data_IF_856568016890
#
_entry.id   IF_856568016890
#
_cell.length_a   1.000
_cell.length_b   1.000
_cell.length_c   1.000
_cell.angle_alpha   90.00
_cell.angle_beta   90.00
_cell.angle_gamma   90.00
#
_symmetry.space_group_name_H-M   'P 1'
#
loop_
_entity.id
_entity.type
_entity.pdbx_description
1 polymer ?
2 non-polymer ?
3 non-polymer ?
4 water ?
#
# COMPACT_ATOMS: atom_id res chain seq x y z
N UNK A 23 27.36 16.67 15.82
CA UNK A 23 26.62 17.85 16.26
C UNK A 23 26.31 17.78 17.75
N UNK A 24 25.34 18.60 18.17
CA UNK A 24 24.80 18.56 19.52
C UNK A 24 23.29 18.73 19.41
N UNK A 25 22.54 17.69 19.73
CA UNK A 25 21.10 17.69 19.48
C UNK A 25 20.44 16.64 20.35
N UNK A 26 19.19 16.92 20.74
CA UNK A 26 18.41 15.93 21.48
C UNK A 26 18.10 14.73 20.58
N UNK A 27 17.87 14.98 19.29
CA UNK A 27 17.64 13.89 18.35
C UNK A 27 18.89 13.02 18.22
N UNK A 28 20.07 13.64 18.14
CA UNK A 28 21.31 12.86 18.07
C UNK A 28 21.57 12.12 19.37
N UNK A 29 21.16 12.68 20.51
CA UNK A 29 21.25 11.96 21.77
C UNK A 29 20.38 10.72 21.75
N UNK A 30 19.14 10.88 21.29
CA UNK A 30 18.20 9.74 21.27
C UNK A 30 18.68 8.67 20.30
N UNK A 31 19.13 9.07 19.11
CA UNK A 31 19.60 8.12 18.11
C UNK A 31 20.82 7.36 18.64
N UNK A 32 21.69 8.03 19.38
CA UNK A 32 22.88 7.41 19.95
C UNK A 32 22.61 6.68 21.26
N UNK A 33 21.34 6.53 21.63
CA UNK A 33 20.94 5.79 22.83
C UNK A 33 21.47 6.43 24.11
N UNK A 34 21.72 7.74 24.09
CA UNK A 34 22.10 8.48 25.28
C UNK A 34 20.89 9.23 25.82
N UNK A 35 20.70 9.18 27.13
CA UNK A 35 19.62 9.91 27.76
C UNK A 35 19.90 11.41 27.65
N UNK A 36 19.02 12.19 27.05
CA UNK A 36 19.31 13.62 26.87
C UNK A 36 19.29 14.38 28.18
N UNK A 37 20.02 15.50 28.18
CA UNK A 37 19.99 16.46 29.29
C UNK A 37 18.84 17.43 29.02
N UNK A 38 17.64 17.00 29.37
CA UNK A 38 16.43 17.75 29.02
C UNK A 38 16.48 19.18 29.56
N UNK A 39 17.02 19.36 30.77
CA UNK A 39 17.07 20.68 31.37
C UNK A 39 17.97 21.62 30.58
N UNK A 40 19.08 21.11 30.05
CA UNK A 40 19.97 21.94 29.25
C UNK A 40 19.29 22.37 27.95
N UNK A 41 18.52 21.47 27.33
CA UNK A 41 17.81 21.82 26.11
C UNK A 41 16.67 22.80 26.39
N UNK A 42 16.03 22.70 27.55
CA UNK A 42 14.99 23.66 27.90
C UNK A 42 15.59 25.04 28.19
N UNK A 43 16.73 25.07 28.89
CA UNK A 43 17.40 26.35 29.14
C UNK A 43 17.88 26.98 27.85
N UNK A 44 18.19 26.17 26.83
CA UNK A 44 18.58 26.69 25.53
C UNK A 44 17.39 27.22 24.72
N UNK A 45 16.20 27.24 25.31
CA UNK A 45 15.02 27.77 24.62
C UNK A 45 14.28 26.79 23.75
N UNK A 46 14.57 25.50 23.85
CA UNK A 46 13.90 24.50 23.04
C UNK A 46 12.70 23.93 23.78
N UNK A 47 11.71 23.47 23.01
CA UNK A 47 10.58 22.75 23.54
C UNK A 47 10.73 21.26 23.22
N UNK A 48 10.37 20.42 24.19
CA UNK A 48 10.45 18.97 23.96
C UNK A 48 9.39 18.47 23.00
N UNK A 49 8.57 19.36 22.43
CA UNK A 49 7.65 19.03 21.35
C UNK A 49 8.13 19.52 20.00
N UNK A 50 9.34 20.07 19.93
CA UNK A 50 9.82 20.69 18.70
C UNK A 50 10.15 19.64 17.65
N UNK A 51 9.88 19.99 16.39
CA UNK A 51 10.28 19.16 15.26
C UNK A 51 11.78 19.33 15.03
N UNK A 52 12.51 18.23 15.00
CA UNK A 52 13.96 18.29 14.93
C UNK A 52 14.43 18.36 13.47
N UNK A 53 15.74 18.23 13.26
CA UNK A 53 16.34 18.33 11.94
C UNK A 53 15.95 17.17 11.03
N UNK A 54 15.38 16.09 11.57
CA UNK A 54 14.95 14.97 10.77
C UNK A 54 13.45 14.97 10.50
N UNK A 55 12.72 15.97 10.98
CA UNK A 55 11.29 16.05 10.80
C UNK A 55 10.46 15.36 11.87
N UNK A 56 11.07 14.95 12.98
CA UNK A 56 10.38 14.21 14.02
C UNK A 56 10.45 14.98 15.34
N UNK A 57 9.67 14.52 16.30
CA UNK A 57 9.73 14.99 17.67
C UNK A 57 10.58 14.04 18.52
N UNK A 58 11.06 14.49 19.68
CA UNK A 58 11.81 13.56 20.54
C UNK A 58 11.05 12.28 20.88
N UNK A 59 9.74 12.38 21.11
CA UNK A 59 8.95 11.18 21.40
C UNK A 59 8.87 10.27 20.18
N UNK A 60 8.73 10.84 18.99
CA UNK A 60 8.72 10.02 17.78
C UNK A 60 10.09 9.41 17.54
N UNK A 61 11.17 10.12 17.89
CA UNK A 61 12.49 9.51 17.83
C UNK A 61 12.60 8.31 18.76
N UNK A 62 12.08 8.46 19.99
CA UNK A 62 12.06 7.35 20.93
C UNK A 62 11.27 6.17 20.37
N UNK A 63 10.12 6.43 19.76
CA UNK A 63 9.33 5.36 19.18
C UNK A 63 10.05 4.67 18.05
N UNK A 64 10.70 5.44 17.17
CA UNK A 64 11.43 4.87 16.04
C UNK A 64 12.58 4.01 16.53
N UNK A 65 13.28 4.46 17.57
CA UNK A 65 14.45 3.74 18.07
C UNK A 65 14.14 2.78 19.21
N UNK A 66 12.85 2.62 19.56
CA UNK A 66 12.42 1.66 20.58
C UNK A 66 13.06 1.93 21.94
N UNK A 67 13.27 3.22 22.25
CA UNK A 67 13.92 3.64 23.50
C UNK A 67 12.81 4.01 24.48
N UNK A 68 12.47 3.06 25.36
CA UNK A 68 11.30 3.25 26.21
C UNK A 68 11.62 4.10 27.44
N UNK A 69 12.86 4.06 27.94
CA UNK A 69 13.19 4.89 29.11
C UNK A 69 13.18 6.38 28.76
N UNK A 70 13.73 6.74 27.61
CA UNK A 70 13.71 8.14 27.19
C UNK A 70 12.28 8.59 26.93
N UNK A 71 11.45 7.69 26.40
CA UNK A 71 10.04 8.02 26.18
C UNK A 71 9.32 8.23 27.51
N UNK A 72 9.64 7.42 28.52
CA UNK A 72 9.07 7.64 29.85
C UNK A 72 9.49 9.00 30.40
N UNK A 73 10.76 9.35 30.23
CA UNK A 73 11.23 10.67 30.66
C UNK A 73 10.45 11.78 29.96
N UNK A 74 10.26 11.65 28.64
CA UNK A 74 9.55 12.69 27.89
C UNK A 74 8.09 12.78 28.33
N UNK A 75 7.45 11.65 28.58
CA UNK A 75 6.05 11.66 29.03
C UNK A 75 5.95 12.28 30.42
N UNK A 76 6.95 12.02 31.28
CA UNK A 76 6.98 12.66 32.58
C UNK A 76 7.03 14.18 32.47
N UNK A 77 7.71 14.70 31.44
CA UNK A 77 7.75 16.13 31.21
C UNK A 77 6.57 16.62 30.37
N UNK A 78 5.51 15.81 30.28
CA UNK A 78 4.22 16.21 29.70
C UNK A 78 4.35 16.73 28.27
N UNK A 79 5.04 15.95 27.42
CA UNK A 79 5.04 16.25 26.00
C UNK A 79 3.68 15.90 25.40
N UNK A 80 3.37 16.51 24.26
CA UNK A 80 2.15 16.17 23.53
C UNK A 80 2.29 14.76 22.97
N UNK A 81 1.60 13.80 23.59
CA UNK A 81 1.74 12.40 23.21
C UNK A 81 1.09 12.06 21.88
N UNK A 82 0.36 13.01 21.28
CA UNK A 82 -0.31 12.77 20.01
C UNK A 82 0.19 13.68 18.89
N UNK A 83 1.30 14.40 19.10
CA UNK A 83 1.80 15.29 18.06
C UNK A 83 2.45 14.49 16.94
N UNK A 84 1.98 14.63 15.71
CA UNK A 84 2.55 13.82 14.62
C UNK A 84 3.63 14.56 13.85
N UNK A 85 4.26 13.86 12.90
CA UNK A 85 5.14 14.52 11.94
C UNK A 85 4.28 15.06 10.81
N UNK A 86 4.92 15.54 9.74
CA UNK A 86 4.18 16.19 8.66
C UNK A 86 3.24 15.23 7.96
N UNK A 87 3.55 13.93 7.97
CA UNK A 87 2.71 12.94 7.31
C UNK A 87 1.50 12.54 8.15
N UNK A 88 1.42 12.97 9.41
CA UNK A 88 0.33 12.60 10.27
C UNK A 88 0.57 11.38 11.13
N UNK A 89 1.77 10.82 11.10
CA UNK A 89 2.11 9.65 11.91
C UNK A 89 2.34 10.09 13.35
N UNK A 90 1.41 9.76 14.23
CA UNK A 90 1.59 10.02 15.65
C UNK A 90 2.64 9.06 16.21
N UNK A 91 3.15 9.33 17.43
CA UNK A 91 4.05 8.36 18.05
C UNK A 91 3.46 6.97 18.15
N UNK A 92 2.14 6.85 18.34
CA UNK A 92 1.52 5.54 18.36
C UNK A 92 1.63 4.85 17.01
N UNK A 93 1.48 5.60 15.91
CA UNK A 93 1.70 5.05 14.58
C UNK A 93 3.09 4.43 14.47
N UNK A 94 4.11 5.15 14.94
CA UNK A 94 5.48 4.67 14.82
C UNK A 94 5.71 3.45 15.71
N UNK A 95 5.15 3.45 16.92
CA UNK A 95 5.31 2.29 17.80
C UNK A 95 4.63 1.07 17.23
N UNK A 96 3.45 1.25 16.62
CA UNK A 96 2.68 0.11 16.12
C UNK A 96 3.31 -0.43 14.85
N UNK A 97 3.75 0.44 13.95
CA UNK A 97 4.44 -0.02 12.74
C UNK A 97 5.71 -0.77 13.07
N UNK A 98 6.31 -0.54 14.24
CA UNK A 98 7.45 -1.31 14.70
C UNK A 98 7.05 -2.61 15.39
N UNK A 99 5.75 -2.85 15.59
CA UNK A 99 5.26 -4.00 16.34
C UNK A 99 5.88 -4.06 17.73
N UNK A 100 6.05 -2.89 18.34
CA UNK A 100 6.64 -2.77 19.67
C UNK A 100 5.50 -2.73 20.68
N UNK A 101 5.32 -3.83 21.42
CA UNK A 101 4.20 -3.93 22.35
C UNK A 101 4.41 -3.04 23.57
N UNK A 102 5.63 -3.00 24.11
CA UNK A 102 5.88 -2.21 25.31
C UNK A 102 5.69 -0.72 25.04
N UNK A 103 6.25 -0.23 23.92
CA UNK A 103 6.09 1.18 23.59
C UNK A 103 4.64 1.53 23.30
N UNK A 104 3.93 0.65 22.60
CA UNK A 104 2.52 0.88 22.32
C UNK A 104 1.71 0.95 23.61
N UNK A 105 1.98 0.03 24.55
CA UNK A 105 1.27 0.04 25.83
C UNK A 105 1.59 1.30 26.62
N UNK A 106 2.86 1.72 26.63
CA UNK A 106 3.24 2.95 27.32
C UNK A 106 2.50 4.15 26.74
N UNK A 107 2.46 4.25 25.41
CA UNK A 107 1.79 5.37 24.76
C UNK A 107 0.29 5.37 25.04
N UNK A 108 -0.34 4.19 24.93
CA UNK A 108 -1.78 4.10 25.18
C UNK A 108 -2.12 4.40 26.64
N UNK A 109 -1.22 4.06 27.56
CA UNK A 109 -1.48 4.32 28.97
C UNK A 109 -1.64 5.82 29.24
N UNK A 110 -0.85 6.65 28.55
CA UNK A 110 -0.82 8.08 28.82
C UNK A 110 -1.53 8.89 27.74
N UNK A 111 -2.52 8.31 27.09
CA UNK A 111 -3.46 9.07 26.28
C UNK A 111 -3.24 9.08 24.79
N UNK A 112 -2.45 8.17 24.24
CA UNK A 112 -2.27 8.11 22.80
C UNK A 112 -3.59 7.69 22.13
N UNK A 113 -4.02 8.47 21.15
CA UNK A 113 -5.28 8.22 20.46
C UNK A 113 -5.18 6.93 19.64
N UNK A 114 -5.91 5.87 20.01
CA UNK A 114 -5.80 4.62 19.25
C UNK A 114 -6.47 4.66 17.89
N UNK A 115 -7.22 5.72 17.58
CA UNK A 115 -7.91 5.84 16.30
C UNK A 115 -7.37 7.00 15.47
N UNK A 116 -6.17 7.48 15.77
CA UNK A 116 -5.56 8.53 14.96
C UNK A 116 -5.24 8.00 13.57
N UNK A 117 -5.41 8.85 12.57
CA UNK A 117 -5.11 8.49 11.19
C UNK A 117 -4.18 9.53 10.59
N UNK A 118 -3.43 9.10 9.58
CA UNK A 118 -2.42 9.94 8.95
C UNK A 118 -3.06 10.87 7.92
N UNK A 119 -2.21 11.61 7.22
CA UNK A 119 -2.68 12.58 6.24
C UNK A 119 -3.50 11.93 5.13
N UNK A 120 -3.19 10.68 4.79
CA UNK A 120 -3.93 9.94 3.78
C UNK A 120 -5.15 9.22 4.34
N UNK A 121 -5.38 9.30 5.65
CA UNK A 121 -6.49 8.59 6.27
C UNK A 121 -6.15 7.21 6.77
N UNK A 122 -4.87 6.89 6.94
CA UNK A 122 -4.42 5.57 7.37
C UNK A 122 -4.36 5.55 8.89
N UNK A 123 -5.23 4.77 9.51
CA UNK A 123 -5.32 4.73 10.97
C UNK A 123 -4.28 3.78 11.56
N UNK A 124 -4.24 3.74 12.89
CA UNK A 124 -3.21 2.99 13.61
C UNK A 124 -3.30 1.50 13.34
N UNK A 125 -4.51 0.98 13.10
CA UNK A 125 -4.72 -0.45 12.98
C UNK A 125 -4.38 -1.00 11.60
N UNK A 126 -4.17 -0.15 10.59
CA UNK A 126 -4.11 -0.63 9.20
C UNK A 126 -2.96 -1.61 9.01
N UNK A 127 -1.75 -1.23 9.42
CA UNK A 127 -0.59 -2.07 9.16
C UNK A 127 -0.60 -3.34 10.02
N UNK A 128 -0.94 -3.29 11.30
CA UNK A 128 -1.09 -4.57 12.04
C UNK A 128 -2.17 -5.46 11.48
N UNK A 129 -3.25 -4.90 10.94
CA UNK A 129 -4.27 -5.72 10.30
C UNK A 129 -3.70 -6.40 9.05
N UNK A 130 -2.97 -5.63 8.24
CA UNK A 130 -2.41 -6.17 7.00
C UNK A 130 -1.32 -7.20 7.28
N UNK A 131 -0.62 -7.07 8.40
CA UNK A 131 0.49 -7.97 8.73
C UNK A 131 0.09 -9.08 9.68
N UNK A 132 -1.17 -9.13 10.11
CA UNK A 132 -1.62 -10.20 11.00
C UNK A 132 -0.93 -10.21 12.34
N UNK A 133 -0.72 -9.04 12.94
CA UNK A 133 -0.07 -8.92 14.25
C UNK A 133 -1.16 -8.87 15.31
N UNK A 134 -1.55 -10.04 15.80
CA UNK A 134 -2.75 -10.15 16.63
C UNK A 134 -2.56 -9.55 18.02
N UNK A 135 -1.35 -9.65 18.58
CA UNK A 135 -1.12 -9.15 19.94
C UNK A 135 -1.31 -7.63 20.00
N UNK A 136 -0.67 -6.91 19.07
CA UNK A 136 -0.80 -5.46 19.06
C UNK A 136 -2.21 -5.04 18.65
N UNK A 137 -2.86 -5.83 17.80
CA UNK A 137 -4.25 -5.56 17.47
C UNK A 137 -5.16 -5.66 18.69
N UNK A 138 -4.95 -6.68 19.51
CA UNK A 138 -5.77 -6.83 20.71
C UNK A 138 -5.44 -5.76 21.74
N UNK A 139 -4.17 -5.37 21.84
CA UNK A 139 -3.81 -4.26 22.72
C UNK A 139 -4.51 -2.98 22.28
N UNK A 140 -4.59 -2.73 20.98
CA UNK A 140 -5.28 -1.54 20.49
C UNK A 140 -6.79 -1.65 20.71
N UNK A 141 -7.35 -2.85 20.53
CA UNK A 141 -8.76 -3.07 20.80
C UNK A 141 -9.09 -2.73 22.25
N UNK A 142 -8.26 -3.20 23.18
CA UNK A 142 -8.51 -3.01 24.60
C UNK A 142 -8.55 -1.53 24.96
N UNK A 143 -7.85 -0.68 24.21
CA UNK A 143 -7.80 0.74 24.50
C UNK A 143 -8.69 1.57 23.58
N UNK A 144 -9.52 0.91 22.76
CA UNK A 144 -10.58 1.60 22.05
C UNK A 144 -10.47 1.68 20.54
N UNK A 145 -9.51 0.99 19.92
CA UNK A 145 -9.36 1.07 18.48
C UNK A 145 -10.54 0.40 17.78
N UNK A 146 -11.01 1.02 16.70
CA UNK A 146 -12.16 0.54 15.93
C UNK A 146 -11.67 -0.11 14.65
N UNK A 147 -11.99 -1.40 14.48
CA UNK A 147 -11.44 -2.17 13.36
C UNK A 147 -12.07 -1.78 12.03
N UNK A 148 -13.32 -1.33 12.05
CA UNK A 148 -14.02 -1.04 10.80
C UNK A 148 -13.34 0.07 10.01
N UNK A 149 -12.75 1.05 10.70
CA UNK A 149 -12.02 2.11 10.01
C UNK A 149 -10.88 1.54 9.18
N UNK A 150 -10.04 0.70 9.80
CA UNK A 150 -8.92 0.10 9.08
C UNK A 150 -9.41 -0.78 7.95
N UNK A 151 -10.43 -1.61 8.20
CA UNK A 151 -10.93 -2.50 7.16
C UNK A 151 -11.47 -1.71 5.96
N UNK A 152 -12.23 -0.64 6.24
CA UNK A 152 -12.80 0.16 5.16
C UNK A 152 -11.72 0.89 4.38
N UNK A 153 -10.70 1.42 5.07
CA UNK A 153 -9.60 2.07 4.36
C UNK A 153 -8.91 1.08 3.43
N UNK A 154 -8.56 -0.10 3.96
CA UNK A 154 -7.86 -1.11 3.16
C UNK A 154 -8.70 -1.49 1.94
N UNK A 155 -9.99 -1.76 2.16
CA UNK A 155 -10.86 -2.20 1.07
C UNK A 155 -11.03 -1.11 0.03
N UNK A 156 -11.22 0.14 0.46
CA UNK A 156 -11.40 1.23 -0.49
C UNK A 156 -10.14 1.46 -1.33
N UNK A 157 -8.97 1.43 -0.69
CA UNK A 157 -7.73 1.59 -1.44
C UNK A 157 -7.53 0.45 -2.42
N UNK A 158 -7.78 -0.79 -1.98
CA UNK A 158 -7.59 -1.94 -2.85
C UNK A 158 -8.54 -1.89 -4.03
N UNK A 159 -9.78 -1.44 -3.81
CA UNK A 159 -10.74 -1.34 -4.90
C UNK A 159 -10.35 -0.24 -5.87
N UNK A 160 -9.94 0.92 -5.35
CA UNK A 160 -9.50 2.00 -6.21
C UNK A 160 -8.32 1.62 -7.08
N UNK A 161 -7.42 0.79 -6.54
CA UNK A 161 -6.26 0.37 -7.32
C UNK A 161 -6.62 -0.74 -8.31
N UNK A 162 -7.31 -1.78 -7.85
CA UNK A 162 -7.61 -2.93 -8.73
C UNK A 162 -8.53 -2.53 -9.87
N UNK A 163 -9.52 -1.69 -9.59
CA UNK A 163 -10.48 -1.26 -10.62
C UNK A 163 -10.05 0.04 -11.30
N UNK A 164 -8.88 0.58 -10.96
CA UNK A 164 -8.32 1.77 -11.60
C UNK A 164 -9.29 2.95 -11.54
N UNK A 165 -9.89 3.16 -10.37
CA UNK A 165 -10.83 4.25 -10.20
C UNK A 165 -10.12 5.58 -10.09
N UNK A 166 -10.77 6.62 -10.61
CA UNK A 166 -10.25 7.98 -10.54
C UNK A 166 -11.08 8.81 -9.57
N UNK A 167 -10.44 9.82 -8.98
CA UNK A 167 -11.12 10.71 -8.07
C UNK A 167 -11.00 10.28 -6.62
N UNK A 168 -11.91 10.81 -5.81
CA UNK A 168 -11.93 10.57 -4.38
C UNK A 168 -13.17 9.77 -4.00
N UNK A 169 -13.19 9.33 -2.74
CA UNK A 169 -14.38 8.75 -2.13
C UNK A 169 -14.29 8.95 -0.63
N UNK A 170 -15.43 9.12 0.01
CA UNK A 170 -15.46 9.39 1.45
C UNK A 170 -15.74 8.11 2.22
N UNK A 171 -14.87 7.81 3.17
CA UNK A 171 -15.06 6.68 4.07
C UNK A 171 -15.35 7.23 5.46
N UNK A 172 -15.68 6.32 6.38
CA UNK A 172 -16.10 6.68 7.73
C UNK A 172 -14.95 6.41 8.69
N UNK A 173 -14.57 7.41 9.49
CA UNK A 173 -13.53 7.25 10.48
C UNK A 173 -14.14 6.64 11.75
N UNK A 174 -13.35 6.55 12.81
CA UNK A 174 -13.82 5.94 14.05
C UNK A 174 -14.82 6.79 14.81
N UNK A 175 -15.04 8.04 14.39
CA UNK A 175 -16.00 8.92 15.03
C UNK A 175 -17.30 9.05 14.23
N UNK A 176 -17.51 8.19 13.23
CA UNK A 176 -18.69 8.29 12.40
C UNK A 176 -18.66 9.42 11.39
N UNK A 177 -17.56 10.16 11.29
CA UNK A 177 -17.44 11.27 10.37
C UNK A 177 -16.77 10.83 9.07
N UNK A 178 -17.13 11.51 7.99
CA UNK A 178 -16.59 11.18 6.68
C UNK A 178 -15.25 11.86 6.46
N UNK A 179 -14.27 11.10 5.96
CA UNK A 179 -12.98 11.62 5.54
C UNK A 179 -12.74 11.22 4.09
N UNK A 180 -11.99 12.05 3.39
CA UNK A 180 -11.71 11.81 1.98
C UNK A 180 -10.58 10.81 1.82
N UNK A 181 -10.68 10.00 0.76
CA UNK A 181 -9.69 9.00 0.41
C UNK A 181 -9.44 9.10 -1.08
N UNK A 182 -8.17 9.18 -1.46
CA UNK A 182 -7.77 9.36 -2.86
C UNK A 182 -7.59 7.99 -3.50
N UNK A 183 -8.46 7.68 -4.47
CA UNK A 183 -8.34 6.42 -5.20
C UNK A 183 -7.00 6.29 -5.89
N UNK A 184 -6.42 7.42 -6.33
CA UNK A 184 -5.23 7.41 -7.16
C UNK A 184 -3.94 7.60 -6.36
N UNK A 185 -4.02 7.89 -5.07
CA UNK A 185 -2.82 8.08 -4.27
C UNK A 185 -2.11 6.76 -4.04
N UNK A 186 -0.82 6.73 -4.31
CA UNK A 186 -0.01 5.53 -4.16
C UNK A 186 0.79 5.60 -2.87
N UNK A 187 0.74 4.52 -2.09
CA UNK A 187 1.50 4.39 -0.85
C UNK A 187 2.30 3.10 -0.94
N UNK A 188 3.64 3.21 -0.86
CA UNK A 188 4.50 2.08 -1.20
C UNK A 188 4.43 0.97 -0.15
N UNK A 189 4.64 1.32 1.12
CA UNK A 189 4.63 0.31 2.17
C UNK A 189 3.25 -0.33 2.29
N UNK A 190 2.20 0.48 2.22
CA UNK A 190 0.84 -0.05 2.18
C UNK A 190 0.66 -1.01 1.01
N UNK A 191 1.19 -0.65 -0.17
CA UNK A 191 1.04 -1.51 -1.33
C UNK A 191 1.75 -2.85 -1.14
N UNK A 192 2.97 -2.82 -0.60
CA UNK A 192 3.69 -4.07 -0.35
C UNK A 192 2.92 -4.96 0.60
N UNK A 193 2.44 -4.37 1.71
CA UNK A 193 1.69 -5.15 2.70
C UNK A 193 0.42 -5.74 2.10
N UNK A 194 -0.33 -4.93 1.34
CA UNK A 194 -1.59 -5.41 0.80
C UNK A 194 -1.37 -6.44 -0.29
N UNK A 195 -0.26 -6.35 -1.03
CA UNK A 195 0.02 -7.34 -2.07
C UNK A 195 0.38 -8.68 -1.43
N UNK A 196 1.20 -8.64 -0.37
CA UNK A 196 1.51 -9.88 0.34
C UNK A 196 0.24 -10.52 0.91
N UNK A 197 -0.62 -9.70 1.53
CA UNK A 197 -1.85 -10.25 2.09
C UNK A 197 -2.78 -10.79 1.02
N UNK A 198 -2.81 -10.14 -0.15
CA UNK A 198 -3.65 -10.62 -1.25
C UNK A 198 -3.15 -11.95 -1.79
N UNK A 199 -1.83 -12.11 -1.90
CA UNK A 199 -1.29 -13.40 -2.31
C UNK A 199 -1.63 -14.48 -1.29
N UNK A 200 -1.50 -14.16 0.01
CA UNK A 200 -1.84 -15.12 1.05
C UNK A 200 -3.29 -15.56 0.95
N UNK A 201 -4.21 -14.60 0.76
CA UNK A 201 -5.62 -14.94 0.58
C UNK A 201 -5.85 -15.72 -0.70
N UNK A 202 -5.08 -15.41 -1.75
CA UNK A 202 -5.27 -16.04 -3.04
C UNK A 202 -4.95 -17.53 -3.00
N UNK A 203 -3.78 -17.89 -2.46
CA UNK A 203 -3.41 -19.30 -2.39
C UNK A 203 -4.17 -20.06 -1.33
N UNK A 204 -5.03 -19.39 -0.56
CA UNK A 204 -5.83 -20.02 0.47
C UNK A 204 -7.30 -20.14 0.09
N UNK A 205 -7.68 -19.66 -1.09
CA UNK A 205 -9.06 -19.74 -1.54
C UNK A 205 -9.35 -21.13 -2.10
N UNK A 206 -10.56 -21.63 -1.85
CA UNK A 206 -10.98 -22.88 -2.45
C UNK A 206 -10.93 -22.82 -3.97
N UNK A 207 -11.45 -21.72 -4.54
CA UNK A 207 -11.55 -21.56 -5.98
C UNK A 207 -10.21 -21.59 -6.70
N UNK A 208 -9.09 -21.62 -5.97
CA UNK A 208 -7.77 -21.64 -6.59
C UNK A 208 -7.02 -22.94 -6.31
N UNK A 209 -7.73 -23.99 -5.85
CA UNK A 209 -7.04 -25.24 -5.53
C UNK A 209 -6.35 -25.84 -6.75
N UNK A 210 -6.91 -25.65 -7.95
CA UNK A 210 -6.29 -26.16 -9.15
C UNK A 210 -4.94 -25.52 -9.45
N UNK A 211 -4.57 -24.48 -8.71
CA UNK A 211 -3.27 -23.83 -8.85
C UNK A 211 -2.28 -24.26 -7.77
N UNK A 212 -2.58 -25.37 -7.07
CA UNK A 212 -1.76 -25.77 -5.92
C UNK A 212 -0.29 -25.93 -6.29
N UNK A 213 -0.01 -26.50 -7.46
CA UNK A 213 1.37 -26.75 -7.88
C UNK A 213 2.16 -25.46 -7.99
N UNK A 214 1.50 -24.32 -8.16
CA UNK A 214 2.18 -23.03 -8.28
C UNK A 214 2.42 -22.36 -6.93
N UNK A 215 1.92 -22.94 -5.84
CA UNK A 215 1.94 -22.29 -4.53
C UNK A 215 3.35 -22.14 -3.93
N UNK A 216 4.23 -23.14 -4.02
CA UNK A 216 5.59 -22.95 -3.47
C UNK A 216 6.30 -21.70 -3.98
N UNK A 217 6.37 -21.53 -5.30
CA UNK A 217 7.01 -20.34 -5.87
C UNK A 217 6.41 -19.06 -5.30
N UNK A 218 5.07 -18.98 -5.31
CA UNK A 218 4.38 -17.83 -4.72
C UNK A 218 4.85 -17.60 -3.29
N UNK A 219 4.97 -18.68 -2.52
CA UNK A 219 5.46 -18.56 -1.14
C UNK A 219 6.77 -17.79 -1.10
N UNK A 220 7.73 -18.19 -1.94
CA UNK A 220 9.02 -17.50 -1.98
C UNK A 220 8.82 -16.02 -2.25
N UNK A 221 7.97 -15.70 -3.23
CA UNK A 221 7.68 -14.29 -3.54
C UNK A 221 7.22 -13.57 -2.29
N UNK A 222 6.26 -14.18 -1.56
CA UNK A 222 5.78 -13.58 -0.33
C UNK A 222 6.93 -13.31 0.63
N UNK A 223 7.80 -14.31 0.81
CA UNK A 223 9.00 -14.11 1.62
C UNK A 223 9.73 -12.86 1.20
N UNK A 224 10.04 -12.74 -0.09
CA UNK A 224 10.75 -11.57 -0.58
C UNK A 224 10.00 -10.29 -0.22
N UNK A 225 8.69 -10.29 -0.44
CA UNK A 225 7.90 -9.10 -0.11
C UNK A 225 8.07 -8.75 1.35
N UNK A 226 8.03 -9.76 2.24
CA UNK A 226 8.29 -9.53 3.65
C UNK A 226 9.58 -8.76 3.83
N UNK A 227 10.68 -9.30 3.30
CA UNK A 227 11.97 -8.63 3.43
C UNK A 227 11.89 -7.21 2.89
N UNK A 228 11.23 -7.04 1.73
CA UNK A 228 11.09 -5.70 1.16
C UNK A 228 10.49 -4.75 2.18
N UNK A 229 9.41 -5.16 2.83
CA UNK A 229 8.78 -4.33 3.85
C UNK A 229 9.80 -3.88 4.88
N UNK A 230 10.58 -4.83 5.42
CA UNK A 230 11.61 -4.47 6.38
C UNK A 230 12.55 -3.42 5.78
N UNK A 231 13.08 -3.70 4.59
CA UNK A 231 14.03 -2.78 3.98
C UNK A 231 13.40 -1.43 3.73
N UNK A 232 12.08 -1.37 3.53
CA UNK A 232 11.45 -0.08 3.32
C UNK A 232 11.30 0.69 4.62
N UNK A 233 11.05 -0.02 5.73
CA UNK A 233 10.86 0.66 7.00
C UNK A 233 12.13 1.40 7.43
N UNK A 234 13.29 0.80 7.17
CA UNK A 234 14.56 1.44 7.49
C UNK A 234 14.75 2.76 6.76
N UNK A 235 13.99 2.98 5.68
CA UNK A 235 14.08 4.27 4.99
C UNK A 235 13.63 5.43 5.86
N UNK A 236 12.78 5.16 6.87
CA UNK A 236 12.33 6.21 7.76
C UNK A 236 13.32 6.51 8.88
N UNK A 237 14.26 5.62 9.14
CA UNK A 237 15.21 5.81 10.23
C UNK A 237 16.12 7.01 9.93
N UNK A 238 16.32 7.90 10.90
CA UNK A 238 17.16 9.08 10.63
C UNK A 238 18.64 8.77 10.44
N UNK A 239 19.14 7.66 10.97
CA UNK A 239 20.57 7.34 10.87
C UNK A 239 20.73 5.83 11.07
N UNK A 240 20.97 5.11 9.98
CA UNK A 240 21.18 3.68 10.07
C UNK A 240 22.48 3.36 10.79
N UNK A 241 22.47 2.25 11.52
CA UNK A 241 23.61 1.86 12.32
C UNK A 241 24.08 0.44 12.09
N UNK A 242 24.83 -0.10 13.05
CA UNK A 242 25.46 -1.40 12.88
C UNK A 242 24.43 -2.50 12.65
N UNK A 243 23.34 -2.49 13.42
CA UNK A 243 22.35 -3.57 13.32
C UNK A 243 21.62 -3.53 11.99
N UNK A 244 21.33 -2.32 11.49
CA UNK A 244 20.69 -2.22 10.18
C UNK A 244 21.58 -2.80 9.08
N UNK A 245 22.88 -2.53 9.15
CA UNK A 245 23.79 -3.06 8.16
C UNK A 245 23.97 -4.56 8.31
N UNK A 246 23.92 -5.08 9.54
CA UNK A 246 23.92 -6.54 9.73
C UNK A 246 22.69 -7.17 9.10
N UNK A 247 21.52 -6.53 9.27
CA UNK A 247 20.30 -7.05 8.66
C UNK A 247 20.40 -7.01 7.14
N UNK A 248 20.94 -5.92 6.58
CA UNK A 248 21.09 -5.84 5.14
C UNK A 248 22.05 -6.92 4.63
N UNK A 249 23.12 -7.20 5.40
CA UNK A 249 24.03 -8.27 5.02
C UNK A 249 23.34 -9.62 5.05
N UNK A 250 22.46 -9.84 6.04
CA UNK A 250 21.70 -11.08 6.09
C UNK A 250 20.78 -11.21 4.88
N UNK A 251 20.08 -10.13 4.53
CA UNK A 251 19.13 -10.19 3.41
C UNK A 251 19.82 -10.28 2.06
N UNK A 252 21.06 -9.79 1.94
CA UNK A 252 21.80 -9.98 0.70
C UNK A 252 22.10 -11.43 0.43
N UNK A 253 21.97 -12.32 1.42
CA UNK A 253 22.15 -13.75 1.22
C UNK A 253 20.84 -14.48 0.94
N UNK A 254 19.70 -13.79 1.00
CA UNK A 254 18.44 -14.40 0.69
C UNK A 254 18.37 -14.78 -0.78
N UNK A 255 17.63 -15.83 -1.14
CA UNK A 255 17.56 -16.23 -2.55
C UNK A 255 16.89 -15.21 -3.44
N UNK A 256 15.84 -14.55 -2.95
CA UNK A 256 15.11 -13.56 -3.73
C UNK A 256 15.08 -12.23 -2.98
N UNK A 257 15.10 -11.15 -3.74
CA UNK A 257 15.19 -9.79 -3.21
C UNK A 257 14.30 -8.89 -4.06
N UNK A 258 13.44 -8.11 -3.40
CA UNK A 258 12.56 -7.17 -4.09
C UNK A 258 12.96 -5.77 -3.67
N UNK A 259 13.34 -4.95 -4.65
CA UNK A 259 13.84 -3.60 -4.42
C UNK A 259 12.94 -2.59 -5.13
N UNK A 260 12.01 -1.95 -4.43
CA UNK A 260 11.27 -0.84 -5.04
C UNK A 260 12.09 0.43 -4.96
N UNK A 261 12.17 1.15 -6.08
CA UNK A 261 12.92 2.38 -6.18
C UNK A 261 11.99 3.51 -6.60
N UNK A 262 12.21 4.68 -6.00
CA UNK A 262 11.45 5.89 -6.32
C UNK A 262 12.25 6.72 -7.31
N UNK A 263 11.64 7.02 -8.45
CA UNK A 263 12.28 7.82 -9.49
C UNK A 263 11.21 8.57 -10.26
N UNK A 264 11.40 9.89 -10.40
CA UNK A 264 10.51 10.74 -11.19
C UNK A 264 9.06 10.63 -10.71
N UNK A 265 8.88 10.58 -9.39
CA UNK A 265 7.55 10.48 -8.82
C UNK A 265 6.86 9.15 -9.00
N UNK A 266 7.57 8.12 -9.45
CA UNK A 266 6.98 6.81 -9.68
C UNK A 266 7.81 5.74 -9.00
N UNK A 267 7.16 4.62 -8.67
CA UNK A 267 7.84 3.47 -8.10
C UNK A 267 8.08 2.45 -9.20
N UNK A 268 9.35 2.18 -9.50
CA UNK A 268 9.72 1.08 -10.37
C UNK A 268 10.30 -0.04 -9.51
N UNK A 269 10.26 -1.26 -10.03
CA UNK A 269 10.58 -2.42 -9.19
C UNK A 269 11.75 -3.19 -9.78
N UNK A 270 12.59 -3.72 -8.91
CA UNK A 270 13.68 -4.59 -9.30
C UNK A 270 13.58 -5.90 -8.53
N UNK A 271 13.93 -6.99 -9.19
CA UNK A 271 13.89 -8.31 -8.58
C UNK A 271 15.24 -8.98 -8.79
N UNK A 272 15.85 -9.44 -7.71
CA UNK A 272 17.08 -10.21 -7.75
C UNK A 272 16.74 -11.65 -7.35
N UNK A 273 17.16 -12.61 -8.18
CA UNK A 273 17.01 -14.02 -7.85
C UNK A 273 18.26 -14.73 -8.31
N UNK A 274 19.13 -15.08 -7.35
CA UNK A 274 20.42 -15.69 -7.65
C UNK A 274 21.21 -14.82 -8.61
N UNK A 275 21.55 -15.36 -9.78
CA UNK A 275 22.34 -14.61 -10.76
C UNK A 275 21.48 -13.79 -11.71
N UNK A 276 20.18 -13.68 -11.46
CA UNK A 276 19.26 -12.98 -12.35
C UNK A 276 18.78 -11.68 -11.73
N UNK A 277 18.60 -10.67 -12.56
CA UNK A 277 18.15 -9.34 -12.16
C UNK A 277 17.04 -8.93 -13.12
N UNK A 278 16.05 -8.19 -12.61
CA UNK A 278 14.91 -7.82 -13.42
C UNK A 278 14.48 -6.41 -13.11
N UNK A 279 14.24 -5.62 -14.15
CA UNK A 279 13.69 -4.28 -14.03
C UNK A 279 12.27 -4.26 -14.56
N UNK A 280 11.37 -3.67 -13.78
CA UNK A 280 9.95 -3.57 -14.08
C UNK A 280 9.58 -2.10 -14.01
N UNK A 281 9.20 -1.53 -15.16
CA UNK A 281 8.73 -0.15 -15.25
C UNK A 281 7.74 -0.11 -16.41
N UNK A 282 6.45 -0.16 -16.10
CA UNK A 282 5.40 -0.19 -17.10
C UNK A 282 4.98 1.21 -17.56
N UNK A 283 5.68 2.24 -17.13
CA UNK A 283 5.31 3.60 -17.48
C UNK A 283 5.95 4.09 -18.78
N UNK A 284 6.36 5.35 -18.80
CA UNK A 284 6.90 5.96 -20.02
C UNK A 284 8.11 5.19 -20.55
N UNK A 285 9.00 4.76 -19.65
CA UNK A 285 10.22 4.08 -20.07
C UNK A 285 9.92 2.83 -20.90
N UNK A 286 8.77 2.19 -20.67
CA UNK A 286 8.42 0.99 -21.42
C UNK A 286 8.30 1.26 -22.91
N UNK A 287 8.09 2.51 -23.32
CA UNK A 287 8.05 2.81 -24.76
C UNK A 287 9.42 2.60 -25.40
N UNK A 288 10.50 2.77 -24.64
CA UNK A 288 11.84 2.57 -25.16
C UNK A 288 12.39 1.18 -24.87
N UNK A 289 12.11 0.66 -23.66
CA UNK A 289 12.72 -0.58 -23.20
C UNK A 289 11.76 -1.76 -23.16
N UNK A 290 10.46 -1.53 -23.22
CA UNK A 290 9.50 -2.54 -22.82
C UNK A 290 9.32 -2.52 -21.31
N UNK A 291 8.33 -3.29 -20.85
CA UNK A 291 7.94 -3.20 -19.45
C UNK A 291 8.89 -3.95 -18.53
N UNK A 292 9.30 -5.16 -18.91
CA UNK A 292 10.02 -6.05 -18.01
C UNK A 292 11.24 -6.61 -18.73
N UNK A 293 12.42 -6.33 -18.19
CA UNK A 293 13.68 -6.82 -18.73
C UNK A 293 14.41 -7.65 -17.69
N UNK A 294 14.98 -8.77 -18.12
CA UNK A 294 15.67 -9.72 -17.25
C UNK A 294 17.10 -9.87 -17.76
N UNK A 295 18.06 -9.64 -16.87
CA UNK A 295 19.49 -9.69 -17.16
C UNK A 295 20.15 -10.74 -16.29
N UNK A 296 21.34 -11.17 -16.73
CA UNK A 296 22.23 -11.99 -15.91
C UNK A 296 23.23 -11.08 -15.21
N UNK A 297 23.42 -11.29 -13.92
CA UNK A 297 24.39 -10.51 -13.15
C UNK A 297 25.77 -11.12 -13.36
N UNK A 298 26.61 -10.45 -14.15
CA UNK A 298 27.93 -10.94 -14.47
C UNK A 298 29.01 -10.41 -13.53
N UNK A 299 28.71 -9.38 -12.74
CA UNK A 299 29.60 -8.91 -11.68
C UNK A 299 28.86 -8.96 -10.35
N UNK A 300 28.61 -10.16 -9.82
CA UNK A 300 27.90 -10.27 -8.54
C UNK A 300 28.69 -9.71 -7.37
N UNK A 301 30.00 -9.54 -7.51
CA UNK A 301 30.82 -8.98 -6.44
C UNK A 301 30.49 -7.52 -6.15
N UNK A 302 29.81 -6.84 -7.07
CA UNK A 302 29.42 -5.45 -6.87
C UNK A 302 28.09 -5.31 -6.12
N UNK A 303 27.37 -6.42 -5.90
CA UNK A 303 26.09 -6.39 -5.19
C UNK A 303 26.38 -6.51 -3.70
N UNK A 304 26.76 -5.40 -3.09
CA UNK A 304 27.27 -5.35 -1.73
C UNK A 304 26.34 -4.53 -0.84
N UNK A 305 26.78 -4.36 0.42
CA UNK A 305 26.06 -3.51 1.36
C UNK A 305 25.99 -2.08 0.84
N UNK A 306 27.12 -1.57 0.36
CA UNK A 306 27.15 -0.20 -0.15
C UNK A 306 26.24 -0.03 -1.36
N UNK A 307 26.11 -1.08 -2.18
CA UNK A 307 25.17 -1.02 -3.30
C UNK A 307 23.74 -0.87 -2.80
N UNK A 308 23.34 -1.70 -1.82
CA UNK A 308 21.99 -1.63 -1.29
C UNK A 308 21.74 -0.27 -0.63
N UNK A 309 22.77 0.28 0.02
CA UNK A 309 22.61 1.57 0.67
C UNK A 309 22.42 2.68 -0.36
N UNK A 310 23.27 2.71 -1.40
CA UNK A 310 23.07 3.66 -2.48
C UNK A 310 21.71 3.48 -3.14
N UNK A 311 21.22 2.25 -3.21
CA UNK A 311 19.99 1.94 -3.93
C UNK A 311 18.76 2.40 -3.17
N UNK A 312 18.71 2.12 -1.86
CA UNK A 312 17.48 2.32 -1.08
C UNK A 312 17.54 3.51 -0.14
N UNK A 313 18.72 3.92 0.33
CA UNK A 313 18.83 4.87 1.43
C UNK A 313 19.58 6.14 1.04
N UNK A 314 19.90 6.33 -0.23
CA UNK A 314 20.39 7.59 -0.74
C UNK A 314 19.51 8.06 -1.88
N UNK A 315 19.47 9.37 -2.08
CA UNK A 315 18.69 9.95 -3.18
C UNK A 315 19.46 9.80 -4.49
N UNK A 316 18.86 9.15 -5.47
CA UNK A 316 19.48 8.92 -6.77
C UNK A 316 18.56 9.44 -7.87
N UNK A 317 19.14 9.69 -9.04
CA UNK A 317 18.40 10.16 -10.20
C UNK A 317 18.08 8.99 -11.13
N UNK A 318 17.34 9.28 -12.19
CA UNK A 318 17.02 8.26 -13.19
C UNK A 318 18.27 7.65 -13.82
N UNK A 319 19.35 8.43 -13.93
CA UNK A 319 20.58 7.93 -14.53
C UNK A 319 21.17 6.79 -13.72
N UNK A 320 21.01 6.83 -12.39
CA UNK A 320 21.52 5.75 -11.55
C UNK A 320 20.76 4.46 -11.80
N UNK A 321 19.42 4.52 -11.81
CA UNK A 321 18.62 3.30 -11.92
C UNK A 321 18.53 2.77 -13.34
N UNK A 322 18.80 3.60 -14.35
CA UNK A 322 18.67 3.16 -15.73
C UNK A 322 19.99 2.98 -16.45
N UNK A 323 21.12 3.16 -15.78
CA UNK A 323 22.41 3.00 -16.47
C UNK A 323 23.54 2.62 -15.51
N UNK A 324 23.67 3.35 -14.41
CA UNK A 324 24.80 3.13 -13.50
C UNK A 324 24.79 1.71 -12.94
N UNK A 325 23.62 1.20 -12.55
CA UNK A 325 23.55 -0.13 -11.96
C UNK A 325 23.85 -1.19 -13.02
N UNK A 326 23.46 -0.95 -14.28
CA UNK A 326 23.80 -1.89 -15.35
C UNK A 326 25.31 -2.04 -15.48
N UNK A 327 26.04 -0.92 -15.37
CA UNK A 327 27.49 -0.98 -15.48
C UNK A 327 28.11 -1.59 -14.24
N UNK A 328 27.59 -1.27 -13.06
CA UNK A 328 28.18 -1.76 -11.82
C UNK A 328 28.00 -3.27 -11.69
N UNK A 329 26.79 -3.76 -11.95
CA UNK A 329 26.49 -5.18 -11.84
C UNK A 329 26.84 -5.98 -13.08
N UNK A 330 27.18 -5.31 -14.19
CA UNK A 330 27.43 -6.00 -15.44
C UNK A 330 26.20 -6.73 -15.94
N UNK A 331 25.10 -6.01 -16.08
CA UNK A 331 23.81 -6.61 -16.40
C UNK A 331 23.77 -7.00 -17.86
N UNK A 332 23.85 -8.30 -18.13
CA UNK A 332 23.81 -8.82 -19.49
C UNK A 332 22.37 -9.13 -19.88
N UNK A 333 21.80 -8.45 -20.87
CA UNK A 333 20.40 -8.72 -21.25
C UNK A 333 20.19 -10.18 -21.63
N UNK A 334 19.12 -10.76 -21.09
CA UNK A 334 18.87 -12.18 -21.27
C UNK A 334 17.47 -12.45 -21.80
N UNK A 335 16.46 -11.83 -21.20
CA UNK A 335 15.09 -12.11 -21.57
C UNK A 335 14.22 -10.88 -21.33
N UNK A 336 12.98 -10.95 -21.79
CA UNK A 336 12.01 -9.90 -21.57
C UNK A 336 10.63 -10.52 -21.37
N UNK A 337 9.72 -9.76 -20.79
CA UNK A 337 8.38 -10.27 -20.56
C UNK A 337 7.35 -9.29 -21.13
N UNK A 338 6.38 -9.78 -21.91
CA UNK A 338 5.36 -8.90 -22.52
C UNK A 338 4.28 -8.47 -21.54
N UNK A 339 4.68 -7.64 -20.58
CA UNK A 339 3.75 -7.06 -19.62
C UNK A 339 3.20 -5.78 -20.20
N UNK A 340 1.87 -5.61 -20.11
CA UNK A 340 1.23 -4.45 -20.71
C UNK A 340 1.70 -3.15 -20.06
N UNK A 341 1.80 -2.11 -20.88
CA UNK A 341 2.25 -0.82 -20.41
C UNK A 341 1.14 -0.09 -19.65
N UNK A 342 1.55 0.82 -18.77
CA UNK A 342 0.64 1.69 -18.02
C UNK A 342 1.13 3.11 -18.23
N UNK A 343 0.78 3.69 -19.38
CA UNK A 343 1.25 5.02 -19.72
C UNK A 343 0.42 6.09 -19.02
N UNK A 344 -0.91 5.93 -19.06
CA UNK A 344 -1.78 6.89 -18.39
C UNK A 344 -1.74 6.69 -16.88
N UNK A 345 -1.84 7.79 -16.15
CA UNK A 345 -1.90 7.73 -14.70
C UNK A 345 -0.56 7.38 -14.07
N UNK A 346 -0.65 6.85 -12.84
CA UNK A 346 0.51 6.45 -12.07
C UNK A 346 0.70 4.94 -12.19
N UNK A 347 1.88 4.53 -12.63
CA UNK A 347 2.17 3.13 -12.90
C UNK A 347 2.78 2.41 -11.71
N UNK A 348 2.94 3.08 -10.57
CA UNK A 348 3.61 2.46 -9.42
C UNK A 348 2.88 1.20 -8.97
N UNK A 349 1.55 1.28 -8.85
CA UNK A 349 0.78 0.11 -8.44
C UNK A 349 0.98 -1.05 -9.41
N UNK A 350 0.85 -0.78 -10.71
CA UNK A 350 1.03 -1.83 -11.71
C UNK A 350 2.45 -2.38 -11.68
N UNK A 351 3.44 -1.52 -11.44
CA UNK A 351 4.82 -1.98 -11.35
C UNK A 351 4.99 -2.95 -10.18
N UNK A 352 4.36 -2.65 -9.04
CA UNK A 352 4.46 -3.57 -7.90
C UNK A 352 3.71 -4.86 -8.19
N UNK A 353 2.54 -4.76 -8.83
CA UNK A 353 1.78 -5.97 -9.16
C UNK A 353 2.58 -6.89 -10.08
N UNK A 354 3.27 -6.33 -11.07
CA UNK A 354 4.01 -7.12 -12.04
C UNK A 354 5.16 -7.90 -11.43
N UNK A 355 5.53 -7.62 -10.17
CA UNK A 355 6.62 -8.35 -9.53
C UNK A 355 6.30 -9.85 -9.43
N UNK A 356 5.02 -10.19 -9.25
CA UNK A 356 4.61 -11.58 -9.02
C UNK A 356 4.94 -12.42 -10.25
N UNK A 357 4.43 -12.12 -11.45
CA UNK A 357 4.78 -12.97 -12.61
C UNK A 357 6.26 -12.92 -12.95
N UNK A 358 6.91 -11.78 -12.76
CA UNK A 358 8.33 -11.67 -13.08
C UNK A 358 9.15 -12.57 -12.14
N UNK A 359 8.88 -12.49 -10.84
CA UNK A 359 9.61 -13.33 -9.88
C UNK A 359 9.31 -14.81 -10.11
N UNK A 360 8.06 -15.13 -10.47
CA UNK A 360 7.73 -16.51 -10.82
C UNK A 360 8.58 -16.99 -11.99
N UNK A 361 8.59 -16.21 -13.08
CA UNK A 361 9.37 -16.59 -14.26
C UNK A 361 10.85 -16.74 -13.91
N UNK A 362 11.38 -15.84 -13.10
CA UNK A 362 12.79 -15.93 -12.73
C UNK A 362 13.07 -17.20 -11.93
N UNK A 363 12.10 -17.61 -11.09
CA UNK A 363 12.24 -18.89 -10.40
C UNK A 363 12.20 -20.06 -11.39
N UNK A 364 11.45 -19.90 -12.49
CA UNK A 364 11.33 -21.01 -13.44
C UNK A 364 12.66 -21.33 -14.11
N UNK A 365 13.57 -20.37 -14.18
CA UNK A 365 14.87 -20.57 -14.81
C UNK A 365 15.68 -21.66 -14.10
N UNK A 371 12.60 -20.98 -19.83
CA UNK A 371 11.94 -19.71 -19.60
C UNK A 371 10.58 -19.67 -20.30
N UNK A 372 9.52 -19.52 -19.50
CA UNK A 372 8.15 -19.57 -20.01
C UNK A 372 7.32 -18.49 -19.33
N UNK A 373 7.12 -17.35 -20.01
CA UNK A 373 6.22 -16.32 -19.45
C UNK A 373 4.75 -16.69 -19.50
N UNK A 374 4.39 -17.79 -20.17
CA UNK A 374 2.99 -18.16 -20.35
C UNK A 374 2.29 -18.39 -19.01
N UNK A 375 2.83 -19.34 -18.23
CA UNK A 375 2.21 -19.69 -16.95
C UNK A 375 2.23 -18.49 -16.02
N UNK A 376 3.32 -17.72 -16.02
CA UNK A 376 3.42 -16.57 -15.13
C UNK A 376 2.35 -15.53 -15.45
N UNK A 377 2.16 -15.22 -16.73
CA UNK A 377 1.17 -14.22 -17.10
C UNK A 377 -0.25 -14.73 -16.85
N UNK A 378 -0.50 -16.00 -17.12
CA UNK A 378 -1.82 -16.56 -16.83
C UNK A 378 -2.13 -16.50 -15.34
N UNK A 379 -1.14 -16.86 -14.51
CA UNK A 379 -1.30 -16.78 -13.06
C UNK A 379 -1.53 -15.34 -12.62
N UNK A 380 -0.82 -14.39 -13.21
CA UNK A 380 -1.00 -12.99 -12.87
C UNK A 380 -2.42 -12.52 -13.17
N UNK A 381 -2.93 -12.87 -14.36
CA UNK A 381 -4.29 -12.49 -14.72
C UNK A 381 -5.32 -13.11 -13.78
N UNK A 382 -5.15 -14.41 -13.50
CA UNK A 382 -6.07 -15.09 -12.60
C UNK A 382 -6.07 -14.46 -11.22
N UNK A 383 -4.88 -14.15 -10.68
CA UNK A 383 -4.78 -13.52 -9.37
C UNK A 383 -5.44 -12.15 -9.36
N UNK A 384 -5.20 -11.35 -10.39
CA UNK A 384 -5.75 -9.99 -10.41
C UNK A 384 -7.28 -10.03 -10.49
N UNK A 385 -7.83 -10.88 -11.36
CA UNK A 385 -9.29 -10.95 -11.44
C UNK A 385 -9.90 -11.51 -10.17
N UNK A 386 -9.26 -12.52 -9.56
CA UNK A 386 -9.75 -13.05 -8.30
C UNK A 386 -9.74 -11.99 -7.22
N UNK A 387 -8.71 -11.14 -7.19
CA UNK A 387 -8.65 -10.10 -6.16
C UNK A 387 -9.70 -9.02 -6.39
N UNK A 388 -9.93 -8.66 -7.65
CA UNK A 388 -11.04 -7.76 -7.96
C UNK A 388 -12.35 -8.28 -7.39
N UNK A 389 -12.68 -9.54 -7.72
CA UNK A 389 -13.94 -10.11 -7.25
C UNK A 389 -13.97 -10.26 -5.74
N UNK A 390 -12.82 -10.54 -5.11
CA UNK A 390 -12.77 -10.67 -3.66
C UNK A 390 -13.07 -9.35 -2.98
N UNK A 391 -12.48 -8.26 -3.47
CA UNK A 391 -12.75 -6.95 -2.89
C UNK A 391 -14.21 -6.56 -3.09
N UNK A 392 -14.76 -6.83 -4.28
CA UNK A 392 -16.16 -6.54 -4.52
C UNK A 392 -17.07 -7.33 -3.57
N UNK A 393 -16.76 -8.61 -3.36
CA UNK A 393 -17.55 -9.43 -2.45
C UNK A 393 -17.44 -8.94 -1.01
N UNK A 394 -16.24 -8.48 -0.61
CA UNK A 394 -16.08 -7.91 0.72
C UNK A 394 -16.99 -6.71 0.90
N UNK A 395 -17.02 -5.82 -0.09
CA UNK A 395 -17.90 -4.65 -0.01
C UNK A 395 -19.37 -5.07 0.10
N UNK A 396 -19.79 -6.00 -0.76
CA UNK A 396 -21.19 -6.42 -0.77
C UNK A 396 -21.58 -7.05 0.56
N UNK A 397 -20.69 -7.87 1.13
CA UNK A 397 -20.98 -8.51 2.40
C UNK A 397 -21.04 -7.50 3.53
N UNK A 398 -20.11 -6.53 3.55
CA UNK A 398 -20.10 -5.55 4.62
C UNK A 398 -21.26 -4.57 4.52
N UNK A 399 -21.85 -4.40 3.34
CA UNK A 399 -22.96 -3.46 3.22
C UNK A 399 -24.12 -3.82 4.14
N UNK A 400 -24.48 -5.11 4.21
CA UNK A 400 -25.65 -5.51 4.97
C UNK A 400 -25.42 -5.47 6.48
N UNK A 401 -24.17 -5.39 6.92
CA UNK A 401 -23.84 -5.35 8.34
C UNK A 401 -23.44 -3.95 8.81
N UNK A 402 -23.57 -2.95 7.95
CA UNK A 402 -22.96 -1.66 8.19
C UNK A 402 -23.95 -0.64 8.78
N UNK A 403 -23.38 0.38 9.41
CA UNK A 403 -24.11 1.53 9.88
C UNK A 403 -24.59 2.36 8.69
N UNK A 404 -25.50 3.31 8.89
CA UNK A 404 -25.96 4.14 7.76
C UNK A 404 -24.83 4.87 7.04
N UNK A 405 -23.88 5.45 7.78
CA UNK A 405 -22.79 6.18 7.15
C UNK A 405 -21.87 5.24 6.38
N UNK A 406 -21.48 4.12 6.99
CA UNK A 406 -20.67 3.14 6.28
C UNK A 406 -21.43 2.55 5.10
N UNK A 407 -22.75 2.39 5.22
CA UNK A 407 -23.55 1.96 4.09
C UNK A 407 -23.49 2.96 2.94
N UNK A 408 -23.57 4.25 3.25
CA UNK A 408 -23.46 5.28 2.22
C UNK A 408 -22.09 5.24 1.56
N UNK A 409 -21.04 5.07 2.36
CA UNK A 409 -19.68 4.99 1.80
C UNK A 409 -19.54 3.79 0.87
N UNK A 410 -20.03 2.62 1.31
CA UNK A 410 -19.93 1.42 0.50
C UNK A 410 -20.75 1.56 -0.77
N UNK A 411 -21.92 2.18 -0.69
CA UNK A 411 -22.73 2.40 -1.88
C UNK A 411 -22.03 3.33 -2.87
N UNK A 412 -21.35 4.37 -2.35
CA UNK A 412 -20.58 5.25 -3.22
C UNK A 412 -19.45 4.48 -3.91
N UNK A 413 -18.77 3.62 -3.17
CA UNK A 413 -17.68 2.83 -3.76
C UNK A 413 -18.22 1.91 -4.84
N UNK A 414 -19.35 1.24 -4.57
CA UNK A 414 -19.93 0.33 -5.55
C UNK A 414 -20.39 1.08 -6.79
N UNK A 415 -20.98 2.27 -6.61
CA UNK A 415 -21.36 3.07 -7.76
C UNK A 415 -20.18 3.52 -8.58
N UNK A 416 -19.07 3.87 -7.91
CA UNK A 416 -17.86 4.19 -8.64
C UNK A 416 -17.37 3.02 -9.47
N UNK A 417 -17.33 1.83 -8.87
CA UNK A 417 -16.97 0.62 -9.62
C UNK A 417 -17.86 0.48 -10.85
N UNK A 418 -19.17 0.53 -10.64
CA UNK A 418 -20.13 0.29 -11.72
C UNK A 418 -19.95 1.31 -12.85
N UNK A 419 -19.80 2.58 -12.51
CA UNK A 419 -19.76 3.61 -13.54
C UNK A 419 -18.43 3.61 -14.28
N UNK A 420 -17.31 3.47 -13.55
CA UNK A 420 -16.01 3.66 -14.17
C UNK A 420 -15.43 2.40 -14.78
N UNK A 421 -15.67 1.22 -14.19
CA UNK A 421 -14.90 0.03 -14.51
C UNK A 421 -15.69 -1.06 -15.24
N UNK A 422 -16.99 -0.89 -15.46
CA UNK A 422 -17.82 -1.92 -16.05
C UNK A 422 -18.22 -1.53 -17.47
N UNK A 423 -17.83 -2.34 -18.45
CA UNK A 423 -18.22 -2.16 -19.84
C UNK A 423 -19.36 -3.12 -20.16
N UNK A 424 -20.37 -2.61 -20.88
CA UNK A 424 -21.58 -3.38 -21.15
C UNK A 424 -21.33 -4.57 -22.07
N UNK A 425 -20.17 -4.66 -22.72
CA UNK A 425 -19.86 -5.76 -23.62
C UNK A 425 -19.06 -6.87 -22.95
N UNK A 426 -18.76 -6.75 -21.66
CA UNK A 426 -17.99 -7.73 -20.92
C UNK A 426 -18.92 -8.49 -19.99
N UNK A 427 -18.97 -9.82 -20.14
CA UNK A 427 -19.90 -10.61 -19.35
C UNK A 427 -19.47 -10.68 -17.88
N UNK A 428 -18.16 -10.68 -17.60
CA UNK A 428 -17.71 -10.61 -16.22
C UNK A 428 -18.06 -9.26 -15.59
N UNK A 429 -17.86 -8.18 -16.35
CA UNK A 429 -18.30 -6.88 -15.89
C UNK A 429 -19.80 -6.84 -15.70
N UNK A 430 -20.56 -7.57 -16.51
CA UNK A 430 -22.01 -7.62 -16.34
C UNK A 430 -22.40 -8.37 -15.08
N UNK A 431 -21.67 -9.44 -14.75
CA UNK A 431 -21.92 -10.15 -13.50
C UNK A 431 -21.63 -9.24 -12.30
N UNK A 432 -20.51 -8.51 -12.34
CA UNK A 432 -20.21 -7.55 -11.29
C UNK A 432 -21.28 -6.47 -11.21
N UNK A 433 -21.79 -6.03 -12.36
CA UNK A 433 -22.84 -5.02 -12.38
C UNK A 433 -24.13 -5.55 -11.78
N UNK A 434 -24.45 -6.83 -12.01
CA UNK A 434 -25.61 -7.43 -11.37
C UNK A 434 -25.43 -7.45 -9.86
N UNK A 435 -24.26 -7.91 -9.40
CA UNK A 435 -23.95 -7.89 -7.97
C UNK A 435 -24.14 -6.50 -7.37
N UNK A 436 -23.69 -5.47 -8.08
CA UNK A 436 -23.74 -4.11 -7.54
C UNK A 436 -25.17 -3.57 -7.58
N UNK A 437 -25.89 -3.79 -8.68
CA UNK A 437 -27.25 -3.31 -8.82
C UNK A 437 -28.20 -3.98 -7.84
N UNK A 438 -27.85 -5.18 -7.34
CA UNK A 438 -28.63 -5.75 -6.25
C UNK A 438 -28.73 -4.79 -5.06
N UNK A 439 -27.71 -3.97 -4.85
CA UNK A 439 -27.68 -3.01 -3.74
C UNK A 439 -28.09 -1.62 -4.20
N UNK A 440 -27.62 -1.17 -5.37
CA UNK A 440 -27.88 0.19 -5.81
C UNK A 440 -29.31 0.41 -6.29
N UNK A 441 -30.13 -0.64 -6.36
CA UNK A 441 -31.52 -0.48 -6.77
C UNK A 441 -32.45 -0.29 -5.58
N UNK A 442 -32.03 -0.67 -4.37
CA UNK A 442 -32.78 -0.39 -3.16
C UNK A 442 -33.23 1.07 -3.14
N UNK A 443 -34.43 1.30 -2.60
CA UNK A 443 -35.01 2.64 -2.63
C UNK A 443 -34.17 3.63 -1.83
N UNK A 444 -33.53 3.19 -0.75
CA UNK A 444 -32.78 4.08 0.12
C UNK A 444 -31.42 4.46 -0.44
N UNK A 445 -31.00 3.88 -1.56
CA UNK A 445 -29.69 4.16 -2.12
C UNK A 445 -29.71 4.40 -3.63
N UNK A 446 -30.87 4.23 -4.27
CA UNK A 446 -31.00 4.57 -5.68
C UNK A 446 -30.44 5.93 -6.01
N UNK A 447 -30.43 6.85 -5.04
CA UNK A 447 -29.94 8.20 -5.28
C UNK A 447 -28.56 8.18 -5.92
N UNK A 448 -27.70 7.24 -5.50
CA UNK A 448 -26.39 7.10 -6.13
C UNK A 448 -26.56 7.04 -7.65
N UNK A 449 -27.22 6.00 -8.14
CA UNK A 449 -27.50 5.90 -9.57
C UNK A 449 -28.13 7.18 -10.10
N UNK A 450 -29.12 7.72 -9.37
CA UNK A 450 -29.75 8.97 -9.75
C UNK A 450 -28.71 10.01 -10.09
N UNK A 451 -27.81 10.29 -9.14
CA UNK A 451 -26.78 11.29 -9.36
C UNK A 451 -26.05 11.04 -10.67
N UNK A 452 -25.58 9.81 -10.87
CA UNK A 452 -24.87 9.49 -12.10
C UNK A 452 -25.74 9.79 -13.32
N UNK A 453 -26.97 9.26 -13.33
CA UNK A 453 -27.84 9.49 -14.48
C UNK A 453 -28.17 10.97 -14.64
N UNK A 454 -28.11 11.73 -13.55
CA UNK A 454 -28.32 13.18 -13.67
C UNK A 454 -27.10 13.85 -14.29
N UNK A 455 -25.90 13.42 -13.90
CA UNK A 455 -24.69 14.11 -14.30
C UNK A 455 -24.06 13.54 -15.57
N UNK A 456 -24.65 12.51 -16.18
CA UNK A 456 -24.04 11.92 -17.37
C UNK A 456 -25.07 11.33 -18.33
N UNK A 457 -26.34 11.70 -18.20
CA UNK A 457 -27.36 11.20 -19.13
C UNK A 457 -28.39 12.27 -19.47
N UNK A 458 -28.83 13.04 -18.47
CA UNK A 458 -29.80 14.10 -18.74
C UNK A 458 -29.08 15.38 -19.16
N UNK A 459 -28.07 15.79 -18.40
CA UNK A 459 -27.38 17.04 -18.69
C UNK A 459 -26.65 16.96 -20.03
N UNK A 460 -25.92 15.85 -20.26
CA UNK A 460 -25.37 15.52 -21.56
C UNK A 460 -25.11 14.02 -21.57
N UNK A 461 -25.15 13.43 -22.77
CA UNK A 461 -24.97 11.99 -22.91
C UNK A 461 -23.50 11.71 -23.16
N UNK A 462 -22.78 11.38 -22.08
CA UNK A 462 -21.37 11.03 -22.22
C UNK A 462 -21.24 9.58 -22.68
N UNK A 463 -19.99 9.19 -22.98
CA UNK A 463 -19.72 7.82 -23.36
C UNK A 463 -20.04 6.86 -22.22
N UNK A 464 -19.58 7.19 -21.01
CA UNK A 464 -19.80 6.31 -19.87
C UNK A 464 -21.25 6.34 -19.41
N UNK A 465 -21.94 7.47 -19.56
CA UNK A 465 -23.37 7.49 -19.29
C UNK A 465 -24.14 6.60 -20.25
N UNK A 466 -23.76 6.60 -21.53
CA UNK A 466 -24.34 5.68 -22.50
C UNK A 466 -24.08 4.23 -22.10
N UNK A 467 -22.84 3.93 -21.69
CA UNK A 467 -22.51 2.58 -21.25
C UNK A 467 -23.33 2.19 -20.03
N UNK A 468 -23.58 3.15 -19.12
CA UNK A 468 -24.37 2.87 -17.93
C UNK A 468 -25.83 2.58 -18.30
N UNK A 469 -26.39 3.35 -19.24
CA UNK A 469 -27.74 3.08 -19.72
C UNK A 469 -27.82 1.68 -20.33
N UNK A 470 -26.84 1.34 -21.16
CA UNK A 470 -26.80 0.00 -21.76
C UNK A 470 -26.76 -1.07 -20.67
N UNK A 471 -25.87 -0.91 -19.68
CA UNK A 471 -25.75 -1.88 -18.61
C UNK A 471 -27.08 -2.03 -17.87
N UNK A 472 -27.72 -0.91 -17.55
CA UNK A 472 -29.01 -0.96 -16.86
C UNK A 472 -30.04 -1.72 -17.67
N UNK A 473 -30.02 -1.54 -19.00
CA UNK A 473 -31.00 -2.24 -19.82
C UNK A 473 -30.70 -3.74 -19.90
N UNK A 474 -29.42 -4.11 -19.99
CA UNK A 474 -29.07 -5.54 -20.03
C UNK A 474 -29.36 -6.26 -18.72
N UNK A 475 -29.61 -5.53 -17.63
CA UNK A 475 -29.98 -6.11 -16.36
C UNK A 475 -31.47 -5.98 -16.08
N UNK A 476 -32.27 -5.60 -17.08
CA UNK A 476 -33.70 -5.47 -16.92
C UNK A 476 -34.13 -4.30 -16.06
N UNK A 477 -33.58 -3.12 -16.33
CA UNK A 477 -33.81 -1.94 -15.51
C UNK A 477 -34.06 -0.76 -16.43
N UNK A 478 -35.24 -0.15 -16.31
CA UNK A 478 -35.56 1.05 -17.07
C UNK A 478 -35.50 2.24 -16.13
N UNK A 479 -34.52 3.15 -16.29
CA UNK A 479 -34.43 4.29 -15.37
C UNK A 479 -35.56 5.30 -15.52
N UNK A 480 -36.34 5.24 -16.60
CA UNK A 480 -37.42 6.17 -16.86
C UNK A 480 -36.92 7.62 -16.81
N UNK A 481 -35.98 7.91 -17.71
CA UNK A 481 -35.27 9.18 -17.70
C UNK A 481 -35.43 9.96 -19.01
N UNK A 482 -35.95 9.34 -20.07
CA UNK A 482 -36.14 10.02 -21.34
C UNK A 482 -34.99 9.86 -22.32
N UNK A 483 -33.85 9.36 -21.88
CA UNK A 483 -32.68 9.15 -22.73
C UNK A 483 -32.56 7.66 -23.02
N UNK A 484 -32.13 7.34 -24.25
CA UNK A 484 -32.01 5.97 -24.71
C UNK A 484 -30.58 5.68 -25.15
N UNK A 485 -30.14 4.42 -25.10
CA UNK A 485 -28.80 4.08 -25.56
C UNK A 485 -28.62 4.31 -27.05
N UNK A 486 -27.36 4.46 -27.46
CA UNK A 486 -26.99 4.70 -28.85
C UNK A 486 -25.92 3.66 -29.20
N UNK A 487 -26.35 2.52 -29.72
CA UNK A 487 -25.43 1.45 -30.09
C UNK A 487 -24.67 1.80 -31.37
X LIG B 1 1.67 10.22 4.53
X LIG B 1 -0.31 9.42 5.02
X LIG B 1 0.95 9.35 5.10
X LIG B 1 1.61 8.23 5.90
X LIG B 1 2.95 8.09 5.50
X LIG B 1 0.86 6.92 5.65
X LIG B 1 0.67 6.76 4.27
X LIG B 1 1.66 5.75 6.20
X LIG B 1 1.94 5.70 7.43
X LIG B 1 2.04 4.83 5.43
X LIG C 1 18.28 2.65 17.21
X LIG C 1 17.05 1.97 15.54
X LIG C 1 17.49 1.80 16.70
X LIG C 1 17.09 0.56 17.50
X LIG C 1 17.47 0.72 18.84
X LIG C 1 17.77 -0.67 16.91
X LIG C 1 19.01 -0.86 17.54
X LIG C 1 16.90 -1.89 17.15
X LIG C 1 17.24 -2.77 17.98
X LIG C 1 15.81 -2.02 16.51
X LIG D 1 -4.32 -5.38 -18.18
X LIG D 1 -3.08 -5.88 -18.57
X LIG D 1 -4.13 -4.66 -16.83
X LIG D 1 -5.27 -4.00 -16.41
X LIG D 1 -3.70 -5.78 -15.84
X LIG D 1 -2.37 -5.53 -15.50
X LIG E 1 20.86 -15.13 -4.14
X LIG E 1 20.47 -16.45 -3.95
X LIG E 1 22.33 -15.00 -3.66
X LIG E 1 22.42 -14.50 -2.37
X LIG E 1 22.93 -16.42 -3.78
X LIG E 1 23.17 -16.65 -5.13
X LIG F 1 18.47 4.02 29.66
X LIG F 1 18.25 4.89 30.73
X LIG F 1 18.46 4.87 28.37
X LIG F 1 19.70 5.46 28.13
X LIG F 1 18.07 3.88 27.25
X LIG F 1 17.93 4.64 26.09
#
# INVERSE_FOLDING_TARGET
MHHHHHHSSGVDLGTENLYFQSNASIANDIISHRMPDFDAYLRAGESLDDIDEYGFTPLIECAITRQIKIAEQLIARKVDINKPDVTGRTPLHWAVDNNDLDMTKLLLTYGADPNAYTRNGLCVLVYPVLRGQDAIKQLLYHHGAKLDFALDFINAKLIGHRFELQGDVDIVNAKGEFIELDYEGFILEFTVAVVKDSLRRFISSYSTRHLRDYFPYIHNIMDAFTDAAELLQYQHHPRLGEQHFKRIAALLKAPMLILPAASRGHALCFVRYHQWWAKIDRGENSLQEGSVNIYRITRPEALTINFIHDFLYKKQNRRYYHQMINQQLGLLPFAQMPISSQISGNCSWANVQAVVPVAYSMQELTSVENFKPDVALSLYDEWVEWDKDRALDECIQRFYLASPERKASIAAILGGILFQACDHANKRHLERAEKILNILILDEYYYVLSSYLEEYCIKRLTRKGNNLLKILDDCGINPNIGVNPVATGL
TLA O1 O11 C1 C2 O2 C3 O3 C4 O4 O41
TLA O1 O11 C1 C2 O2 C3 O3 C4 O4 O41
GOL C1 O1 C2 O2 C3 O3
GOL C1 O1 C2 O2 C3 O3
GOL C1 O1 C2 O2 C3 O3
#
